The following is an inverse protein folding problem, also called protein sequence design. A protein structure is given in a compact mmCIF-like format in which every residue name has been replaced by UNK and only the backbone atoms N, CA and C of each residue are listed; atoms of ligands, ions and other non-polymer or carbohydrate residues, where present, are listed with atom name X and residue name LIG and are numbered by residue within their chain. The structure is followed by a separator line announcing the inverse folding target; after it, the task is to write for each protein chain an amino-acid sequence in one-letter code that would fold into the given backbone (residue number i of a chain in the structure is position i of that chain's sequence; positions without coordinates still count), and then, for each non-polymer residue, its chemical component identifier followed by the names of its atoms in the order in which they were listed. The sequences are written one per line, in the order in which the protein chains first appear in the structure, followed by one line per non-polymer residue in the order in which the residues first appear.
data_IF_510126188735
#
_entry.id   IF_510126188735
#
_cell.length_a   1.000
_cell.length_b   1.000
_cell.length_c   1.000
_cell.angle_alpha   90.00
_cell.angle_beta   90.00
_cell.angle_gamma   90.00
#
_symmetry.space_group_name_H-M   'P 1'
#
loop_
_entity.id
_entity.type
_entity.pdbx_description
1 polymer ?
#
# COMPACT_ATOMS: atom_id res chain seq x y z
N UNK A 1 -14.35 4.60 -12.89
CA UNK A 1 -14.09 2.74 -13.45
C UNK A 1 -14.23 1.98 -12.25
N UNK A 2 -15.45 1.05 -11.92
CA UNK A 2 -14.50 0.05 -10.76
C UNK A 2 -13.42 -0.92 -10.59
N UNK A 3 -12.98 -0.73 -9.61
CA UNK A 3 -11.39 -1.59 -8.99
C UNK A 3 -11.77 -3.03 -9.40
N UNK A 4 -10.73 -3.69 -10.63
CA UNK A 4 -10.83 -4.95 -10.91
C UNK A 4 -10.70 -5.92 -9.29
N UNK A 5 -11.26 -7.10 -9.52
CA UNK A 5 -10.55 -8.10 -8.40
C UNK A 5 -9.12 -8.44 -8.13
N UNK A 6 -8.89 -7.56 -7.55
CA UNK A 6 -7.15 -8.26 -7.06
C UNK A 6 -7.17 -9.80 -6.31
N UNK A 7 -6.20 -10.67 -6.47
CA UNK A 7 -5.36 -11.24 -5.70
C UNK A 7 -4.77 -10.81 -3.88
N UNK A 8 -4.24 -11.50 -2.99
CA UNK A 8 -3.33 -11.22 -2.18
C UNK A 8 -2.22 -10.40 -2.54
N UNK A 9 -1.94 -11.92 -3.70
CA UNK A 9 -0.44 -11.89 -4.08
C UNK A 9 -0.02 -10.20 -4.93
N UNK A 10 -1.50 -10.05 -5.59
CA UNK A 10 -1.22 -8.58 -6.71
C UNK A 10 -1.20 -7.41 -5.27
N UNK A 11 -1.86 -7.48 -4.48
CA UNK A 11 -1.91 -6.16 -3.10
C UNK A 11 -0.57 -6.45 -2.89
N UNK A 12 0.24 -7.59 -2.35
CA UNK A 12 1.80 -7.61 -1.85
C UNK A 12 2.67 -7.06 -2.84
N UNK A 13 2.38 -7.13 -4.27
CA UNK A 13 3.01 -6.16 -5.28
C UNK A 13 2.82 -4.94 -5.42
N UNK A 14 1.88 -4.58 -5.06
CA UNK A 14 1.08 -2.86 -5.32
C UNK A 14 2.25 -2.70 -3.66
N UNK A 15 1.91 -3.06 -2.70
CA UNK A 15 2.38 -2.65 -1.46
C UNK A 15 4.01 -2.75 -1.45
N UNK A 16 5.08 -3.51 -2.32
CA UNK A 16 6.05 -3.36 -2.55
C UNK A 16 6.79 -2.54 -3.52
N UNK A 17 6.04 -2.17 -4.86
CA UNK A 17 5.60 -1.34 -5.65
C UNK A 17 6.12 0.74 -4.88
N UNK A 18 4.82 0.07 -3.97
CA UNK A 18 4.67 1.75 -3.37
C UNK A 18 5.50 1.96 -2.15
N UNK A 19 5.82 1.29 -1.74
CA UNK A 19 7.07 1.14 -0.24
C UNK A 19 8.45 1.31 -0.83
N UNK A 20 9.19 0.93 -1.84
CA UNK A 20 10.07 1.08 -2.91
C UNK A 20 10.07 2.62 -2.97
N UNK A 21 8.90 2.72 -4.25
CA UNK A 21 8.90 4.30 -4.70
C UNK A 21 8.21 5.58 -3.70
N UNK A 22 7.96 5.75 -2.77
CA UNK A 22 8.20 6.38 -1.81
C UNK A 22 9.46 6.55 -0.98
N UNK A 23 10.16 5.58 -0.84
CA UNK A 23 11.47 5.84 -0.08
C UNK A 23 12.37 6.47 -0.80
N UNK A 24 12.58 6.45 -2.31
CA UNK A 24 13.82 7.00 -3.30
C UNK A 24 13.98 8.64 -3.13
N UNK A 25 13.03 9.09 -2.87
CA UNK A 25 12.71 10.58 -3.24
C UNK A 25 12.24 11.03 -1.67
N UNK A 26 12.30 12.22 -1.74
CA UNK A 26 11.42 13.11 -0.02
C UNK A 26 10.14 14.13 -1.01
N UNK A 27 9.59 13.20 -1.11
CA UNK A 27 8.63 13.52 -1.93
C UNK A 27 7.31 14.59 -1.02
N UNK A 28 7.90 15.05 0.28
CA UNK A 28 7.27 15.54 1.17
C UNK A 28 7.96 16.79 1.07
N UNK A 29 9.03 16.74 1.11
CA UNK A 29 9.82 17.97 0.73
C UNK A 29 9.49 19.00 -0.52
N UNK A 30 9.08 17.78 -1.64
CA UNK A 30 8.66 18.45 -3.05
C UNK A 30 7.27 19.17 -2.95
N UNK A 31 6.74 18.35 -2.21
CA UNK A 31 4.88 18.57 -2.10
C UNK A 31 5.15 20.29 -0.71
N UNK A 32 6.44 20.40 -0.24
CA UNK A 32 6.36 21.75 0.82
C UNK A 32 6.01 21.21 2.25
N UNK A 33 5.78 19.95 2.58
CA UNK A 33 5.31 19.28 4.17
C UNK A 33 6.72 19.55 4.57
N UNK A 34 6.49 19.64 5.92
CA UNK A 34 7.69 19.94 6.55
C UNK A 34 8.08 19.09 8.05
N UNK A 35 9.06 18.10 7.28
CA UNK A 35 10.09 16.97 8.07
C UNK A 35 9.49 15.81 6.65
N UNK A 36 10.90 15.07 7.15
CA UNK A 36 11.02 13.82 6.42
C UNK A 36 10.01 12.94 7.24
N UNK A 37 9.21 12.04 6.90
CA UNK A 37 8.45 10.89 7.04
C UNK A 37 8.89 9.87 8.00
N UNK A 38 9.01 9.01 8.60
CA UNK A 38 9.42 7.44 9.41
C UNK A 38 9.96 6.86 8.10
N UNK A 39 11.28 5.95 8.14
CA UNK A 39 12.04 5.30 6.69
C UNK A 39 10.30 4.47 6.89
N UNK A 40 9.81 4.16 5.23
CA UNK A 40 9.16 2.95 5.09
C UNK A 40 9.44 1.63 5.15
N UNK A 41 9.20 1.20 6.14
CA UNK A 41 9.43 -0.33 6.63
C UNK A 41 8.02 -1.57 6.39
N UNK A 42 6.86 -0.85 5.85
CA UNK A 42 5.81 -1.69 5.87
C UNK A 42 5.04 -0.89 4.98
N UNK A 43 4.14 -1.64 3.76
CA UNK A 43 3.17 -0.96 3.49
C UNK A 43 2.28 -2.18 3.16
N UNK A 44 1.03 -2.16 3.47
CA UNK A 44 -0.32 -3.00 3.46
C UNK A 44 -0.97 -2.46 2.02
N UNK A 45 -1.33 -3.55 1.63
CA UNK A 45 -3.02 -2.94 0.38
C UNK A 45 -4.07 -3.55 1.36
N UNK A 46 -5.17 -3.66 1.15
CA UNK A 46 -6.33 -4.26 1.45
C UNK A 46 -7.49 -3.67 0.27
N UNK A 47 -7.88 -4.49 -0.13
CA UNK A 47 -9.05 -4.61 -1.20
C UNK A 47 -10.24 -4.81 -0.82
N UNK A 48 -11.39 -3.98 -0.74
CA UNK A 48 -12.62 -4.62 -0.09
C UNK A 48 -13.84 -4.12 -0.93
N UNK A 49 -14.44 -4.99 -1.99
CA UNK A 49 -15.46 -4.40 -2.62
C UNK A 49 -14.45 -3.32 -3.84
N UNK A 50 -14.67 -2.53 -4.11
CA UNK A 50 -14.46 -1.32 -5.57
C UNK A 50 -13.20 -0.27 -4.64
N UNK A 51 -12.78 -1.10 -3.40
CA UNK A 51 -11.97 -0.25 -3.03
C UNK A 51 -10.70 -0.36 -2.42
N UNK A 52 -10.09 0.06 -2.21
CA UNK A 52 -8.47 -0.24 -2.32
C UNK A 52 -7.58 0.87 -0.96
N UNK A 53 -7.45 0.14 0.17
CA UNK A 53 -6.76 0.93 1.43
C UNK A 53 -5.16 0.32 1.63
N UNK A 54 -4.96 1.65 1.71
CA UNK A 54 -3.27 1.22 1.47
C UNK A 54 -3.07 1.55 3.53
N UNK A 55 -2.15 1.24 4.02
CA UNK A 55 -1.73 1.51 5.17
C UNK A 55 0.09 1.27 5.44
N UNK A 56 0.22 2.01 6.13
CA UNK A 56 1.51 2.17 6.53
C UNK A 56 2.27 2.17 8.07
N UNK A 57 3.15 1.69 8.38
CA UNK A 57 3.31 2.00 10.45
C UNK A 57 3.07 3.30 10.54
N UNK A 58 3.31 3.86 12.01
CA UNK A 58 3.29 5.16 12.64
C UNK A 58 4.57 6.22 11.70
N UNK A 59 3.66 6.92 10.97
CA UNK A 59 4.19 7.81 10.27
C UNK A 59 4.77 7.96 8.59
N UNK A 60 4.50 6.34 8.61
CA UNK A 60 5.15 5.88 6.93
C UNK A 60 4.10 6.52 6.23
N UNK A 61 2.37 6.34 6.51
CA UNK A 61 1.38 6.56 5.85
C UNK A 61 1.91 8.22 5.14
N UNK A 62 2.16 9.37 5.51
CA UNK A 62 2.49 10.34 5.44
C UNK A 62 3.15 10.56 4.13
N UNK A 63 4.27 9.50 3.91
CA UNK A 63 5.07 9.24 2.61
C UNK A 63 4.54 8.77 1.36
N UNK A 64 3.47 8.07 2.09
CA UNK A 64 2.75 7.01 1.04
C UNK A 64 1.60 7.81 0.46
N UNK A 65 1.17 8.81 1.18
CA UNK A 65 0.02 9.88 0.76
C UNK A 65 0.87 11.00 -0.39
N UNK A 66 1.94 11.08 0.34
CA UNK A 66 3.15 12.76 -0.69
C UNK A 66 3.30 11.65 -1.73
N UNK A 67 4.09 10.28 -1.71
CA UNK A 67 4.15 9.87 -3.07
C UNK A 67 3.18 9.86 -4.69
N UNK A 68 1.98 8.72 -3.86
CA UNK A 68 0.69 8.70 -4.35
C UNK A 68 0.13 10.29 -5.12
N UNK A 69 0.44 11.36 -4.20
CA UNK A 69 -0.11 12.94 -4.41
C UNK A 69 0.82 13.52 -5.46
N UNK A 70 2.08 12.79 -4.99
CA UNK A 70 3.50 13.35 -6.38
C UNK A 70 3.48 13.10 -7.68
N UNK A 71 2.49 11.53 -7.87
CA UNK A 71 2.20 11.43 -8.97
C UNK A 71 1.02 11.71 -9.68
N UNK A 72 0.11 12.50 -8.87
CA UNK A 72 -1.38 12.50 -9.14
C UNK A 72 -2.58 11.69 -9.16
N UNK A 73 -2.17 10.33 -8.30
CA UNK A 73 -3.09 9.76 -8.12
C UNK A 73 -4.45 9.88 -7.66
N UNK A 74 -5.37 9.83 -8.82
CA UNK A 74 -6.95 10.28 -8.29
C UNK A 74 -7.77 8.88 -8.40
N UNK A 75 -7.52 8.29 -8.91
CA UNK A 75 -8.63 6.98 -9.60
C UNK A 75 -8.08 5.73 -9.58
N UNK A 76 -8.40 4.78 -10.10
CA UNK A 76 -7.71 3.66 -9.84
C UNK A 76 -7.03 3.44 -11.61
N UNK A 77 -7.04 4.06 -12.85
CA UNK A 77 -6.43 4.17 -13.60
C UNK A 77 -5.23 4.81 -13.61
N UNK A 78 -5.25 6.25 -12.96
CA UNK A 78 -3.88 6.97 -12.33
C UNK A 78 -3.18 6.30 -11.22
N UNK A 79 -3.69 5.43 -10.78
CA UNK A 79 -2.92 4.59 -9.61
C UNK A 79 -2.11 3.56 -10.16
N UNK A 80 -3.06 2.87 -11.26
CA UNK A 80 -2.35 1.83 -12.02
C UNK A 80 -0.62 2.35 -12.87
N UNK A 81 -1.41 3.32 -13.38
CA UNK A 81 0.20 4.29 -14.44
C UNK A 81 0.81 4.45 -13.02
N UNK A 82 0.96 5.06 -11.96
CA UNK A 82 1.57 5.06 -10.89
C UNK A 82 2.32 4.11 -10.58
N UNK A 83 2.24 2.84 -10.54
CA UNK A 83 2.43 1.73 -10.10
C UNK A 83 3.76 1.12 -11.34
N UNK A 84 3.00 1.29 -12.60
CA UNK A 84 3.37 1.16 -14.14
C UNK A 84 4.62 1.74 -13.87
N UNK A 85 4.91 3.05 -13.99
CA UNK A 85 6.13 3.69 -14.15
C UNK A 85 7.06 3.29 -13.13
N UNK A 86 6.69 3.53 -11.96
CA UNK A 86 7.25 3.29 -11.07
C UNK A 86 7.98 1.88 -10.96
N UNK A 87 7.80 0.88 -11.00
CA UNK A 87 7.91 -0.60 -11.23
C UNK A 87 8.99 -0.49 -12.54
N UNK A 88 8.23 0.31 -13.99
CA UNK A 88 9.28 0.20 -15.26
C UNK A 88 10.43 0.62 -14.36
N UNK A 89 11.20 2.17 -13.88
CA UNK A 89 12.15 2.71 -13.62
C UNK A 89 13.01 2.27 -12.62
N UNK A 90 12.14 1.19 -11.58
CA UNK A 90 12.86 0.59 -10.26
C UNK A 90 13.51 -0.97 -10.60
N UNK A 91 12.54 -1.58 -12.15
CA UNK A 91 13.23 -2.98 -12.80
C UNK A 91 14.62 -2.60 -13.49
N UNK A 92 14.63 -1.04 -13.91
CA UNK A 92 15.88 -1.06 -15.16
C UNK A 92 17.09 -1.40 -14.43
N UNK A 93 18.16 -2.44 -14.76
CA UNK A 93 19.09 -2.56 -14.44
C UNK A 93 20.11 -1.30 -14.56
N UNK A 94 21.53 -1.54 -13.54
CA UNK A 94 21.92 0.00 -13.06
C UNK A 94 23.02 0.53 -14.55
N UNK A 95 23.33 -0.58 -15.41
CA UNK A 95 24.14 -0.73 -16.77
C UNK A 95 23.79 0.00 -17.93
N UNK A 96 22.08 -0.83 -17.73
CA UNK A 96 21.20 0.06 -18.96
C UNK A 96 20.03 1.00 -18.65
N UNK A 97 20.49 1.54 -17.50
CA UNK A 97 19.51 2.56 -17.02
C UNK A 97 19.87 4.10 -17.92
N UNK A 98 21.08 4.36 -18.07
CA UNK A 98 21.57 6.25 -19.57
C UNK A 98 20.84 5.43 -20.21
N UNK A 99 21.11 3.99 -21.27
CA UNK A 99 20.35 3.73 -22.20
C UNK A 99 19.57 3.90 -22.65
N UNK A 100 17.98 3.86 -21.28
CA UNK A 100 16.88 3.54 -21.34
C UNK A 100 15.86 4.92 -21.24
N UNK A 101 16.53 5.34 -20.19
CA UNK A 101 16.05 6.77 -19.40
C UNK A 101 16.90 8.04 -19.96
N UNK A 102 17.79 7.89 -20.93
CA UNK A 102 18.73 9.10 -20.82
C UNK A 102 19.41 9.13 -19.61
N UNK A 103 19.54 8.70 -18.55
CA UNK A 103 19.99 9.47 -17.29
C UNK A 103 20.27 8.05 -16.26
N UNK A 104 21.09 8.39 -15.63
CA UNK A 104 21.28 7.43 -14.17
C UNK A 104 20.95 7.73 -13.13
N UNK A 105 20.46 7.04 -12.46
CA UNK A 105 19.35 7.41 -11.23
C UNK A 105 20.02 6.09 -10.41
N UNK A 106 19.41 6.41 -8.64
CA UNK A 106 20.38 5.46 -7.84
C UNK A 106 19.00 4.42 -7.07
N UNK A 107 17.88 4.75 -7.76
CA UNK A 107 16.49 3.90 -7.29
C UNK A 107 16.75 2.69 -7.80
N UNK A 108 16.72 1.56 -6.85
CA UNK A 108 16.22 0.00 -7.45
C UNK A 108 15.65 -0.63 -6.68
N UNK A 109 14.82 -2.05 -6.67
CA UNK A 109 14.15 -2.77 -5.74
C UNK A 109 15.91 -3.38 -4.87
N UNK A 110 15.76 -3.65 -3.56
CA UNK A 110 16.48 -4.59 -2.40
C UNK A 110 16.30 -5.98 -2.59
N UNK A 111 16.77 -6.64 -2.02
CA UNK A 111 16.79 -8.05 -2.70
C UNK A 111 15.01 -8.99 -1.84
N UNK A 112 15.37 -7.99 -0.36
CA UNK A 112 13.64 -8.48 -0.65
C UNK A 112 12.47 -7.83 -0.74
N UNK A 113 12.38 -7.02 -1.82
CA UNK A 113 11.40 -6.58 -2.93
C UNK A 113 11.71 -7.59 -3.88
N UNK A 114 12.64 -7.79 -4.27
CA UNK A 114 12.19 -8.77 -5.67
C UNK A 114 12.12 -10.05 -5.07
N UNK A 115 12.49 -10.88 -3.80
CA UNK A 115 11.77 -11.89 -3.42
C UNK A 115 10.16 -12.11 -3.17
N UNK A 116 9.37 -10.76 -2.81
CA UNK A 116 8.06 -10.12 -3.09
C UNK A 116 7.27 -10.59 -4.50
N UNK A 117 8.37 -9.81 -5.50
CA UNK A 117 7.63 -9.34 -6.59
C UNK A 117 8.03 -10.97 -7.84
N UNK A 118 8.93 -11.77 -7.19
CA UNK A 118 9.03 -13.03 -8.17
C UNK A 118 7.78 -13.91 -7.15
N UNK A 119 7.65 -13.61 -5.75
CA UNK A 119 6.71 -14.41 -5.36
C UNK A 119 5.22 -14.10 -6.01
N UNK A 120 4.93 -12.74 -6.34
CA UNK A 120 3.56 -12.41 -7.33
C UNK A 120 4.03 -12.14 -8.79
N UNK A 121 5.02 -12.79 -9.53
CA UNK A 121 5.07 -12.73 -10.76
C UNK A 121 3.99 -12.88 -11.90
N UNK A 122 2.95 -13.79 -11.05
CA UNK A 122 1.74 -13.24 -12.28
C UNK A 122 0.55 -12.42 -12.10
N UNK A 123 1.29 -11.68 -10.73
CA UNK A 123 0.49 -10.43 -10.27
C UNK A 123 0.64 -9.29 -11.20
N UNK A 124 2.13 -9.48 -11.79
CA UNK A 124 2.81 -8.10 -12.46
C UNK A 124 2.00 -8.26 -13.93
N UNK A 125 1.32 -9.52 -14.13
CA UNK A 125 -0.05 -8.91 -15.22
C UNK A 125 -0.64 -7.95 -15.21
N UNK A 126 -1.34 -7.67 -13.88
CA UNK A 126 -1.84 -6.51 -13.88
C UNK A 126 -1.65 -5.16 -13.39
N UNK A 127 -0.36 -5.27 -13.87
CA UNK A 127 0.43 -3.87 -14.00
C UNK A 127 1.11 -3.71 -15.55
N UNK A 128 0.45 -3.47 -16.43
CA UNK A 128 0.83 -4.11 -17.58
C UNK A 128 2.32 -3.05 -18.18
N UNK A 129 3.41 -4.18 -18.79
CA UNK A 129 4.85 -3.84 -18.90
C UNK A 129 4.27 -2.04 -19.83
N UNK A 130 5.30 -1.16 -19.91
CA UNK A 130 5.22 -0.26 -21.00
C UNK A 130 5.73 -0.29 -22.12
N UNK A 131 4.74 -0.25 -23.02
CA UNK A 131 4.82 -0.57 -24.25
C UNK A 131 6.41 0.50 -24.94
N UNK A 132 7.00 -0.04 -26.43
CA UNK A 132 8.06 0.72 -26.70
C UNK A 132 7.55 2.52 -26.83
N UNK A 133 6.52 2.75 -27.60
CA UNK A 133 6.36 4.05 -27.23
C UNK A 133 6.16 4.58 -26.07
N UNK A 134 5.44 4.12 -25.11
CA UNK A 134 5.85 4.56 -23.72
C UNK A 134 7.09 4.40 -22.96
N UNK A 135 7.93 4.14 -23.11
CA UNK A 135 9.33 4.00 -22.70
C UNK A 135 9.77 5.10 -23.41
N UNK A 136 9.63 5.38 -25.22
CA UNK A 136 10.36 6.35 -25.78
C UNK A 136 9.85 7.89 -25.41
N UNK A 137 8.53 8.15 -24.88
CA UNK A 137 8.01 8.71 -24.42
C UNK A 137 8.79 9.13 -22.81
N UNK A 138 8.64 8.10 -22.25
CA UNK A 138 9.09 8.37 -20.70
C UNK A 138 10.70 9.18 -20.85
N UNK A 139 11.43 8.38 -21.84
CA UNK A 139 12.69 9.14 -22.36
C UNK A 139 13.17 10.50 -22.27
N UNK A 140 12.30 10.41 -23.27
CA UNK A 140 11.88 11.92 -23.92
C UNK A 140 11.27 13.37 -22.90
N UNK A 141 10.53 12.70 -22.08
CA UNK A 141 10.03 13.88 -21.18
C UNK A 141 11.50 13.48 -19.97
N UNK A 142 12.08 12.91 -19.43
CA UNK A 142 13.60 12.71 -18.81
C UNK A 142 14.26 14.07 -19.47
N UNK A 143 14.46 13.61 -20.53
CA UNK A 143 15.53 14.68 -20.97
C UNK A 143 15.22 15.64 -21.30
N UNK A 144 13.95 16.03 -21.53
CA UNK A 144 13.15 17.37 -22.42
C UNK A 144 13.84 18.35 -21.16
N UNK A 145 14.30 19.62 -22.74
CA UNK A 145 14.70 21.13 -21.69
C UNK A 145 13.86 22.30 -22.42
N UNK A 146 12.60 21.54 -22.57
CA UNK A 146 10.80 22.24 -23.43
C UNK A 146 10.27 21.50 -22.11
N UNK A 147 9.68 22.67 -22.09
CA UNK A 147 7.61 22.18 -21.29
C UNK A 147 7.04 21.53 -22.28
N UNK A 148 6.68 20.19 -22.28
CA UNK A 148 5.87 19.42 -23.02
C UNK A 148 4.43 20.52 -22.97
N UNK A 149 3.37 19.83 -23.62
CA UNK A 149 1.94 20.50 -23.89
C UNK A 149 1.03 20.22 -22.38
N UNK A 150 0.27 21.04 -22.24
CA UNK A 150 -0.57 21.08 -21.21
C UNK A 150 -1.14 19.70 -21.04
N UNK A 151 -1.42 19.48 -19.69
CA UNK A 151 -2.29 17.89 -19.49
C UNK A 151 -1.49 17.11 -18.62
N UNK A 152 -1.69 15.76 -18.91
CA UNK A 152 -1.70 14.35 -18.23
C UNK A 152 0.06 14.46 -18.14
N UNK A 153 0.51 14.84 -19.80
CA UNK A 153 2.27 14.72 -20.18
C UNK A 153 2.93 15.60 -18.63
N UNK A 154 2.47 16.86 -18.67
CA UNK A 154 3.20 17.74 -17.25
C UNK A 154 3.41 16.99 -16.18
N UNK A 155 2.13 16.36 -15.83
CA UNK A 155 2.25 15.60 -14.57
C UNK A 155 3.14 14.38 -14.94
N UNK A 156 2.96 13.36 -15.53
CA UNK A 156 4.15 12.69 -15.97
C UNK A 156 5.37 13.12 -15.67
N UNK A 157 5.74 13.91 -16.64
CA UNK A 157 6.88 14.94 -16.73
C UNK A 157 7.80 15.24 -15.56
N UNK A 158 6.65 15.75 -14.71
CA UNK A 158 7.22 15.73 -13.28
C UNK A 158 7.80 15.65 -12.62
N UNK A 159 6.71 14.36 -12.36
CA UNK A 159 7.24 12.98 -11.74
C UNK A 159 8.22 12.31 -12.05
N UNK A 160 8.52 12.17 -13.61
CA UNK A 160 9.40 11.22 -14.14
C UNK A 160 11.08 11.66 -14.03
N UNK A 161 11.06 13.00 -14.40
CA UNK A 161 12.59 14.02 -13.85
C UNK A 161 12.21 14.04 -12.34
N UNK A 162 11.78 13.71 -11.40
CA UNK A 162 12.13 14.04 -9.89
C UNK A 162 12.13 12.62 -9.38
N UNK A 163 11.76 11.50 -10.07
CA UNK A 163 12.05 10.45 -9.27
C UNK A 163 13.15 9.76 -10.36
N UNK A 164 13.90 10.16 -11.43
CA UNK A 164 15.15 9.98 -11.80
C UNK A 164 16.71 11.34 -11.82
N UNK A 165 16.14 12.32 -11.07
CA UNK A 165 16.76 13.30 -10.33
C UNK A 165 17.83 14.25 -11.51
N UNK A 166 16.39 13.97 -12.74
CA UNK A 166 16.80 14.91 -14.10
C UNK A 166 16.69 16.69 -13.40
N UNK A 167 17.23 17.20 -14.06
CA UNK A 167 17.22 18.88 -13.65
C UNK A 167 15.80 19.52 -13.73
N UNK A 168 15.71 20.30 -12.97
CA UNK A 168 14.27 21.13 -12.92
C UNK A 168 13.94 21.85 -14.13
N UNK A 169 12.72 21.73 -14.77
CA UNK A 169 12.50 21.96 -15.43
C UNK A 169 11.71 23.76 -15.88
N UNK A 170 12.35 25.20 -16.14
CA UNK A 170 11.65 26.32 -15.54
C UNK A 170 9.96 25.45 -15.64
N UNK A 171 9.41 26.21 -15.18
CA UNK A 171 7.82 26.15 -15.60
C UNK A 171 6.98 24.81 -15.45
N UNK A 172 7.68 23.75 -15.33
CA UNK A 172 7.18 22.46 -14.65
C UNK A 172 6.78 21.94 -13.52
N UNK A 173 5.20 22.35 -13.01
CA UNK A 173 4.71 22.77 -11.60
C UNK A 173 4.33 21.35 -11.28
N UNK A 174 4.60 20.93 -10.39
CA UNK A 174 4.05 19.63 -9.38
C UNK A 174 2.53 20.13 -9.79
N UNK A 175 1.86 18.78 -9.64
CA UNK A 175 0.60 18.61 -10.49
C UNK A 175 -0.58 19.14 -8.69
N UNK A 176 -1.57 19.26 -8.91
CA UNK A 176 -2.32 19.76 -8.33
C UNK A 176 -2.70 18.93 -7.58
N UNK A 177 -2.87 19.42 -6.12
CA UNK A 177 -2.98 18.40 -5.10
C UNK A 177 -4.24 17.00 -5.34
N UNK A 178 -3.62 16.36 -4.85
CA UNK A 178 -4.06 14.91 -5.34
C UNK A 178 -5.51 14.32 -4.59
N UNK A 179 -6.73 13.55 -5.30
CA UNK A 179 -7.83 13.57 -4.68
C UNK A 179 -8.11 12.25 -4.41
N UNK A 180 -6.84 11.26 -4.17
CA UNK A 180 -6.96 10.02 -3.53
C UNK A 180 -7.75 10.54 -2.16
N UNK A 181 -8.32 9.82 -0.98
CA UNK A 181 -8.82 9.80 -0.06
C UNK A 181 -7.35 9.56 0.84
N UNK A 182 -7.40 10.50 1.95
CA UNK A 182 -6.49 10.78 3.07
C UNK A 182 -7.52 10.08 4.14
N UNK A 183 -7.66 8.84 5.09
CA UNK A 183 -8.87 9.17 5.79
C UNK A 183 -8.31 8.37 6.82
N UNK A 184 -9.18 8.82 7.94
CA UNK A 184 -8.81 8.24 9.36
C UNK A 184 -9.42 6.65 9.85
N UNK A 185 -10.66 6.28 8.94
CA UNK A 185 -11.77 5.48 8.94
C UNK A 185 -12.47 5.38 7.47
N UNK A 186 -13.16 3.77 8.10
CA UNK A 186 -13.83 3.20 6.18
C UNK A 186 -15.12 4.67 6.27
N UNK A 187 -14.77 5.21 5.15
CA UNK A 187 -15.50 6.28 4.42
C UNK A 187 -16.68 5.75 3.29
N UNK A 188 -16.75 4.82 2.97
CA UNK A 188 -17.74 4.18 2.14
C UNK A 188 -17.32 4.90 0.82
N UNK A 189 -16.37 5.85 0.35
CA UNK A 189 -15.96 5.80 -0.60
C UNK A 189 -15.73 5.27 -1.96
N UNK A 190 -15.58 5.03 -2.73
CA UNK A 190 -15.00 3.90 -3.56
C UNK A 190 -14.15 4.55 -4.30
N UNK A 191 -12.70 3.78 -4.45
CA UNK A 191 -11.59 4.22 -4.70
C UNK A 191 -10.05 4.19 -3.86
N UNK A 192 -9.49 4.84 -4.02
CA UNK A 192 -8.15 4.57 -3.41
C UNK A 192 -7.88 5.48 -2.15
N UNK A 193 -7.40 5.10 -1.03
CA UNK A 193 -7.81 5.35 0.20
C UNK A 193 -6.08 5.20 1.04
N UNK A 194 -5.42 6.17 1.67
CA UNK A 194 -4.30 5.92 2.46
C UNK A 194 -5.16 6.07 3.81
N UNK A 195 -4.63 5.05 4.71
CA UNK A 195 -5.21 5.57 6.41
C UNK A 195 -4.08 6.17 7.27
N UNK A 196 -4.57 7.32 7.17
CA UNK A 196 -4.00 8.55 7.92
C UNK A 196 -4.22 7.98 9.69
N UNK A 197 -3.68 6.84 9.79
CA UNK A 197 -3.58 6.62 11.31
C UNK A 197 -2.10 6.71 11.99
N UNK A 198 -1.39 7.08 12.87
CA UNK A 198 -0.41 7.23 13.56
C UNK A 198 -0.17 6.51 14.59
N UNK A 199 -1.28 5.59 14.92
CA UNK A 199 -1.57 4.24 15.88
C UNK A 199 0.20 3.28 16.22
N UNK A 200 0.66 3.07 16.97
CA UNK A 200 2.04 2.28 17.02
C UNK A 200 1.58 0.62 16.74
N UNK A 201 0.19 0.60 15.46
CA UNK A 201 0.14 -0.80 15.64
C UNK A 201 0.57 -0.87 13.95
N UNK A 202 0.94 -2.28 13.43
CA UNK A 202 1.59 -2.62 12.46
C UNK A 202 0.06 -2.57 11.28
N UNK A 203 0.68 -1.60 9.98
CA UNK A 203 -0.15 -1.28 8.88
C UNK A 203 -1.27 -2.30 8.73
N UNK A 204 -0.73 -3.86 8.55
CA UNK A 204 -1.66 -4.56 8.14
C UNK A 204 -2.99 -4.88 9.44
N UNK A 205 -2.81 -4.93 10.42
CA UNK A 205 -3.89 -4.42 11.66
C UNK A 205 -4.27 -3.03 11.71
N UNK A 206 -3.64 -1.88 11.08
CA UNK A 206 -5.00 -1.04 10.73
C UNK A 206 -5.73 -1.32 9.61
N UNK A 207 -5.18 -1.99 9.02
CA UNK A 207 -6.44 -2.60 8.15
C UNK A 207 -7.29 -2.80 8.53
N UNK A 208 -6.88 -4.31 8.66
CA UNK A 208 -8.04 -5.26 9.77
C UNK A 208 -8.78 -4.49 10.62
N UNK A 209 -8.52 -3.60 11.69
CA UNK A 209 -9.36 -2.84 12.52
C UNK A 209 -10.59 -1.89 11.61
N UNK A 210 -9.70 -1.58 10.54
CA UNK A 210 -10.79 -0.42 9.72
C UNK A 210 -11.76 -1.14 9.06
N UNK A 211 -11.45 -2.59 8.90
CA UNK A 211 -12.62 -3.81 8.11
C UNK A 211 -13.67 -3.98 9.40
N UNK A 212 -13.07 -4.28 10.78
CA UNK A 212 -14.03 -4.34 11.85
C UNK A 212 -14.54 -3.31 12.14
N UNK A 213 -14.72 -1.69 12.00
CA UNK A 213 -15.13 -0.65 12.64
C UNK A 213 -16.24 -0.23 11.82
N UNK A 214 -16.24 -0.88 10.15
CA UNK A 214 -16.72 -0.62 9.04
C UNK A 214 -18.12 -1.74 9.12
N UNK A 215 -17.75 -2.87 9.76
CA UNK A 215 -18.94 -3.95 10.15
C UNK A 215 -19.75 -2.92 11.20
N UNK A 216 -18.99 -2.84 12.85
CA UNK A 216 -19.60 -3.15 13.63
C UNK A 216 -20.28 -1.97 13.91
N UNK A 217 -20.02 -0.82 13.01
CA UNK A 217 -20.84 0.51 12.28
C UNK A 217 -21.94 0.09 11.97
N UNK A 218 -22.21 -1.06 10.95
CA UNK A 218 -23.16 -1.76 10.09
C UNK A 218 -23.06 -0.25 9.04
N UNK A 219 -21.67 0.19 8.39
CA UNK A 219 -21.60 1.07 7.90
C UNK A 219 -21.34 0.48 6.20
N UNK A 220 -21.92 -0.70 6.20
CA UNK A 220 -21.02 -1.90 4.62
C UNK A 220 -22.53 -2.51 4.99
N UNK A 221 -23.01 -3.05 3.89
CA UNK A 221 -24.26 -3.87 3.35
C UNK A 221 -23.50 -5.20 3.52
N UNK A 222 -24.27 -6.26 4.46
CA UNK A 222 -23.92 -7.51 4.72
C UNK A 222 -23.17 -8.16 3.42
N UNK A 223 -23.78 -8.30 2.18
CA UNK A 223 -23.22 -8.83 1.26
C UNK A 223 -21.79 -8.59 0.67
N UNK A 224 -21.11 -8.75 1.97
CA UNK A 224 -19.52 -8.75 1.66
C UNK A 224 -18.77 -10.01 2.20
N UNK A 225 -18.25 -10.52 1.33
CA UNK A 225 -17.82 -11.91 1.76
C UNK A 225 -16.80 -12.00 1.59
N UNK A 226 -15.85 -11.13 0.71
CA UNK A 226 -13.88 -10.98 0.66
C UNK A 226 -13.81 -10.06 1.04
N UNK A 227 -12.63 -10.24 1.57
CA UNK A 227 -11.57 -9.25 1.79
C UNK A 227 -9.85 -9.89 1.20
N UNK A 228 -9.45 -8.88 0.26
CA UNK A 228 -7.91 -9.38 0.43
C UNK A 228 -7.15 -8.32 0.85
N UNK A 229 -6.04 -8.88 1.67
CA UNK A 229 -4.77 -8.19 2.09
C UNK A 229 -3.56 -9.07 2.11
N UNK A 230 -2.24 -7.95 1.28
CA UNK A 230 -1.15 -8.36 0.90
C UNK A 230 -0.45 -6.91 1.15
N UNK A 231 0.89 -7.43 1.53
CA UNK A 231 1.88 -6.51 1.91
C UNK A 231 3.59 -7.01 1.35
N UNK A 232 4.29 -5.43 1.48
CA UNK A 232 5.65 -5.47 1.26
C UNK A 232 6.24 -7.14 1.37
N UNK A 233 5.82 -7.84 2.67
CA UNK A 233 7.03 -8.45 3.53
C UNK A 233 5.81 -9.61 4.27
N UNK A 234 5.90 -10.01 4.30
CA UNK A 234 5.04 -11.59 5.49
C UNK A 234 4.38 -10.97 6.99
N UNK A 235 3.82 -10.89 6.78
CA UNK A 235 3.14 -10.69 8.51
C UNK A 235 4.07 -11.32 9.40
N UNK A 236 4.24 -10.73 10.70
CA UNK A 236 5.33 -10.82 11.56
C UNK A 236 4.73 -11.80 12.81
N UNK A 237 5.65 -12.72 13.07
CA UNK A 237 5.06 -13.60 14.26
C UNK A 237 3.80 -13.55 14.84
N UNK A 238 3.93 -12.04 15.95
CA UNK A 238 2.70 -11.53 16.60
C UNK A 238 1.63 -11.36 15.87
N UNK A 239 1.54 -10.49 15.06
CA UNK A 239 0.67 -10.31 14.01
C UNK A 239 0.38 -11.43 13.32
N UNK A 240 0.46 -12.09 13.21
CA UNK A 240 0.13 -13.78 12.22
C UNK A 240 -0.54 -14.25 13.27
N UNK A 241 -0.55 -14.47 14.37
CA UNK A 241 -0.88 -14.80 15.76
C UNK A 241 -2.28 -14.43 16.39
N UNK A 242 -2.32 -12.98 15.63
CA UNK A 242 -3.54 -12.39 15.92
C UNK A 242 -4.34 -12.31 15.16
N UNK A 243 -3.93 -12.32 14.17
CA UNK A 243 -4.48 -12.39 12.39
C UNK A 243 -5.71 -13.77 12.37
N UNK A 244 -4.89 -14.66 12.38
CA UNK A 244 -5.22 -16.47 12.74
C UNK A 244 -6.65 -16.33 14.00
N UNK A 245 -6.28 -15.21 14.77
CA UNK A 245 -7.93 -16.18 15.61
C UNK A 245 -9.00 -14.56 15.71
N UNK A 246 -8.36 -13.46 14.48
CA UNK A 246 -9.32 -12.87 13.52
C UNK A 246 -10.16 -12.87 12.68
N UNK A 247 -9.21 -13.88 11.61
CA UNK A 247 -9.83 -14.57 10.78
C UNK A 247 -11.25 -15.25 10.64
N UNK A 248 -11.14 -16.55 11.44
CA UNK A 248 -12.23 -17.10 12.15
C UNK A 248 -13.29 -16.47 12.85
N UNK A 249 -12.78 -15.23 13.63
CA UNK A 249 -14.14 -14.48 14.67
C UNK A 249 -15.27 -13.86 13.61
N UNK A 250 -14.30 -13.08 12.62
CA UNK A 250 -14.57 -12.05 11.21
C UNK A 250 -15.56 -13.16 10.36
N UNK A 251 -15.56 -13.99 9.72
CA UNK A 251 -16.24 -15.33 9.32
C UNK A 251 -17.41 -15.25 9.76
N UNK A 252 -17.23 -16.34 11.20
CA UNK A 252 -18.53 -16.46 12.17
C UNK A 252 -19.38 -14.98 12.71
N UNK A 253 -18.76 -14.07 12.83
CA UNK A 253 -19.97 -12.68 13.25
C UNK A 253 -20.56 -11.71 12.49
N UNK A 254 -19.54 -11.95 11.33
CA UNK A 254 -19.85 -10.95 9.50
C UNK A 254 -20.19 -11.28 8.38
N UNK A 255 -19.82 -12.91 8.52
CA UNK A 255 -19.71 -13.80 6.80
C UNK A 255 -17.95 -13.28 6.11
N UNK A 256 -17.43 -12.78 6.42
CA UNK A 256 -16.80 -12.10 6.04
C UNK A 256 -15.37 -12.89 6.53
N UNK A 257 -14.97 -13.55 4.47
CA UNK A 257 -13.47 -13.98 4.81
C UNK A 257 -12.74 -13.42 4.24
N UNK A 258 -11.79 -13.30 5.08
CA UNK A 258 -10.11 -12.38 4.92
C UNK A 258 -9.30 -13.22 3.91
N UNK A 259 -8.79 -13.38 3.10
CA UNK A 259 -7.97 -13.87 2.31
C UNK A 259 -6.42 -13.27 2.29
N UNK A 260 -5.26 -13.61 2.73
CA UNK A 260 -4.26 -13.54 3.20
C UNK A 260 -3.12 -14.10 1.70
N UNK A 261 -1.90 -14.07 1.50
CA UNK A 261 -1.06 -14.58 0.50
C UNK A 261 -0.96 -15.78 1.32
N UNK A 262 -2.00 -16.80 0.11
CA UNK A 262 -1.51 -18.12 -0.17
C UNK A 262 -0.25 -18.93 0.26
N UNK A 263 0.52 -19.82 0.73
CA UNK A 263 1.71 -20.16 0.63
C UNK A 263 2.66 -19.39 0.40
N UNK A 264 2.82 -18.29 1.35
CA UNK A 264 3.89 -17.52 1.91
C UNK A 264 5.44 -17.79 1.80
N UNK A 265 6.18 -18.18 1.06
CA UNK A 265 7.42 -18.53 1.02
C UNK A 265 8.44 -17.35 1.11
N UNK A 266 7.85 -15.88 1.09
CA UNK A 266 8.83 -15.02 1.73
C UNK A 266 8.97 -14.98 3.04
N UNK A 267 10.51 -14.25 4.07
CA UNK A 267 10.89 -14.17 5.03
C UNK A 267 10.14 -13.41 5.82
N UNK A 268 9.71 -13.64 7.22
CA UNK A 268 8.97 -13.46 8.01
C UNK A 268 9.52 -11.74 8.25
N UNK A 269 8.73 -11.10 8.90
CA UNK A 269 8.65 -9.92 9.01
C UNK A 269 9.60 -9.73 10.56
N UNK A 270 10.72 -9.08 10.82
CA UNK A 270 10.89 -8.53 12.04
C UNK A 270 10.81 -7.38 12.65
N UNK A 271 10.11 -7.42 14.21
CA UNK A 271 9.34 -6.25 14.58
C UNK A 271 8.26 -6.61 16.02
N UNK A 272 8.25 -6.26 16.78
CA UNK A 272 7.28 -6.07 17.77
C UNK A 272 5.79 -5.71 17.26
N UNK A 273 5.30 -6.85 17.07
CA UNK A 273 4.21 -6.19 16.98
C UNK A 273 3.01 -5.53 18.14
N UNK A 274 1.97 -5.18 17.75
CA UNK A 274 1.26 -4.38 18.53
C UNK A 274 -0.25 -4.73 18.11
N UNK A 275 -0.90 -5.69 19.18
CA UNK A 275 -2.15 -5.60 18.89
C UNK A 275 -3.02 -3.83 18.39
N UNK A 276 -3.99 -3.78 17.88
CA UNK A 276 -4.98 -2.83 17.91
C UNK A 276 -5.62 -2.53 19.74
N UNK A 277 -5.84 -1.38 19.74
CA UNK A 277 -6.49 -1.46 21.62
C UNK A 277 -7.51 -0.40 21.34
N UNK A 278 -8.20 -0.21 22.22
CA UNK A 278 -9.14 0.91 21.60
C UNK A 278 -10.33 0.84 20.62
N UNK A 279 -10.25 -0.49 20.18
CA UNK A 279 -11.53 -0.97 18.79
C UNK A 279 -12.65 -0.33 19.93
N UNK A 280 -14.00 -0.17 18.86
CA UNK A 280 -15.05 -0.08 19.71
C UNK A 280 -15.85 -1.11 20.35
N UNK A 281 -15.47 -1.39 21.66
CA UNK A 281 -16.00 -2.29 21.94
C UNK A 281 -17.33 -2.27 22.52
N UNK A 282 -18.05 -1.33 22.62
CA UNK A 282 -19.19 -1.08 22.94
C UNK A 282 -20.41 -2.02 22.67
N UNK A 283 -20.33 -3.34 23.18
CA UNK A 283 -22.20 -4.04 22.45
C UNK A 283 -21.40 -5.43 22.24
N UNK A 284 -19.91 -5.87 22.38
CA UNK A 284 -19.35 -6.84 21.93
C UNK A 284 -18.81 -8.03 23.64
N UNK A 285 -18.69 -9.33 23.15
CA UNK A 285 -18.64 -10.23 24.15
C UNK A 285 -17.62 -10.11 24.47
N UNK A 286 -16.45 -11.03 25.53
CA UNK A 286 -15.44 -10.99 26.41
C UNK A 286 -14.43 -11.34 25.16
N UNK A 287 -14.60 -12.08 24.67
CA UNK A 287 -13.67 -12.49 23.73
C UNK A 287 -12.82 -11.62 22.87
N UNK A 288 -14.18 -10.63 22.04
CA UNK A 288 -13.51 -9.48 21.10
C UNK A 288 -12.56 -8.77 22.07
N UNK A 289 -12.90 -8.46 23.18
CA UNK A 289 -12.14 -7.53 24.17
C UNK A 289 -10.65 -8.05 24.63
N UNK A 290 -11.26 -9.30 24.64
CA UNK A 290 -9.96 -9.62 24.67
C UNK A 290 -8.83 -9.75 23.53
N UNK A 291 -9.21 -10.55 22.25
CA UNK A 291 -9.01 -9.98 20.77
C UNK A 291 -7.95 -9.13 20.54
N UNK A 292 -8.75 -7.81 21.06
CA UNK A 292 -8.23 -6.14 20.87
C UNK A 292 -7.35 -5.34 22.01
N UNK A 293 -7.12 -6.43 22.98
CA UNK A 293 -6.39 -5.36 23.97
C UNK A 293 -5.84 -6.08 24.68
N UNK A 294 -4.96 -6.96 23.87
CA UNK A 294 -3.66 -7.60 24.23
C UNK A 294 -2.81 -6.55 24.48
N UNK A 295 -1.32 -7.74 25.32
CA UNK A 295 -0.36 -6.87 25.48
C UNK A 295 0.98 -7.39 23.95
N UNK A 296 2.18 -6.11 24.02
CA UNK A 296 3.02 -5.94 22.95
C UNK A 296 3.50 -7.42 22.93
N UNK A 297 3.69 -7.94 21.44
CA UNK A 297 4.57 -9.42 20.92
C UNK A 297 3.46 -10.28 21.96
N UNK A 298 2.39 -10.54 22.19
CA UNK A 298 1.88 -11.19 22.48
C UNK A 298 1.29 -12.52 21.21
N UNK A 299 1.77 -13.44 21.53
CA UNK A 299 1.18 -14.96 20.45
C UNK A 299 -0.22 -15.05 20.65
N UNK A 300 -1.14 -14.15 21.40
CA UNK A 300 -2.49 -14.51 21.66
C UNK A 300 -2.55 -15.47 22.58
N UNK A 301 -1.93 -16.08 23.82
CA UNK A 301 -1.90 -16.95 24.44
C UNK A 301 -2.89 -16.64 25.80
N UNK A 302 -2.96 -15.19 25.64
CA UNK A 302 -4.09 -14.52 26.67
C UNK A 302 -5.56 -14.57 26.21
N UNK A 303 -5.56 -15.09 25.03
CA UNK A 303 -6.95 -14.66 24.36
C UNK A 303 -7.61 -16.15 24.28
N UNK A 304 -8.77 -16.47 25.22
CA UNK A 304 -9.68 -17.87 25.57
C UNK A 304 -10.81 -18.03 24.95
N UNK A 305 -10.81 -18.41 23.54
CA UNK A 305 -12.54 -18.25 22.55
C UNK A 305 -12.66 -19.76 22.74
N UNK A 306 -13.91 -19.38 21.72
CA UNK A 306 -14.53 -20.64 21.32
C UNK A 306 -14.03 -21.51 20.30
N UNK A 307 -12.90 -20.91 19.36
CA UNK A 307 -12.18 -21.51 18.74
C UNK A 307 -10.91 -22.12 19.35
N UNK A 308 -10.51 -22.22 20.61
CA UNK A 308 -9.07 -22.94 21.07
C UNK A 308 -9.29 -24.08 21.42
N UNK A 309 -10.41 -24.54 21.15
CA UNK A 309 -10.29 -26.17 21.64
C UNK A 309 -10.46 -26.94 19.99
N UNK A 310 -9.37 -27.57 19.28
CA UNK A 310 -9.55 -28.51 18.00
C UNK A 310 -10.12 -30.07 19.31
N UNK A 311 -11.40 -30.25 19.09
CA UNK A 311 -12.07 -31.37 19.01
C UNK A 311 -12.97 -31.92 17.61
#
# INVERSE_FOLDING_TARGET
MAIPDYSAKDLAVFSTIIARAACLRKWSTELGHAGAGSAIEEVQCMQFRDSLYIAGNKGEHVKIADFLQAFGVSNHASFMNCLKYSHWLLSIPFVTRTAVTGRSYPGKFSDQEDITLTYGAASLGHIPALTLNEIDQARDLIVATVLPVAGPLRILAWFLKKFTEAAALPGLNRPPAAAFHYTTEYNGVFGINVLNDSTTVHAELKLLRMLEYAHTKNLMPLKTRRVRVGGLKKTCAFCAAWINRFQPWMLTAYEVRIDLPAEDTRGVADGAGNRPTNVGEAGFGPYVRELFNGAVNSNCADVVGPYDNPE
#
